data_IF_123540316590
#
_entry.id   IF_123540316590
#
_cell.length_a   1.000
_cell.length_b   1.000
_cell.length_c   1.000
_cell.angle_alpha   90.00
_cell.angle_beta   90.00
_cell.angle_gamma   90.00
#
_symmetry.space_group_name_H-M   'P 1'
#
loop_
_entity.id
_entity.type
_entity.pdbx_description
1 polymer ?
#
# COMPACT_ATOMS: atom_id res chain seq x y z
N UNK A 1 22.67 -12.51 -75.90
CA UNK A 1 21.56 -11.82 -75.91
C UNK A 1 21.03 -11.76 -74.01
N UNK A 2 20.73 -10.67 -73.80
CA UNK A 2 20.53 -10.20 -72.45
C UNK A 2 21.11 -10.76 -71.19
N UNK A 3 21.56 -10.08 -70.36
CA UNK A 3 21.78 -8.90 -70.23
C UNK A 3 20.93 -8.44 -68.92
N UNK A 4 21.12 -8.98 -67.68
CA UNK A 4 20.50 -8.41 -66.19
C UNK A 4 21.54 -7.66 -65.29
N UNK A 5 21.26 -6.26 -65.25
CA UNK A 5 22.25 -5.17 -64.65
C UNK A 5 21.55 -5.53 -63.26
N UNK A 6 22.13 -6.09 -62.06
CA UNK A 6 21.83 -6.24 -60.45
C UNK A 6 21.93 -5.32 -59.80
N UNK A 7 21.56 -4.18 -59.62
CA UNK A 7 21.54 -3.18 -58.69
C UNK A 7 21.89 -3.24 -57.37
N UNK A 8 23.06 -3.27 -56.95
CA UNK A 8 23.62 -2.97 -55.66
C UNK A 8 22.87 -1.78 -54.81
N UNK A 9 21.70 -2.33 -53.80
CA UNK A 9 21.43 -1.28 -53.16
C UNK A 9 22.07 -1.13 -51.88
N UNK A 10 23.05 0.07 -51.99
CA UNK A 10 23.77 0.66 -50.76
C UNK A 10 22.90 1.01 -49.79
N UNK A 11 22.84 0.16 -48.15
CA UNK A 11 22.09 0.59 -47.46
C UNK A 11 22.97 1.22 -46.69
N UNK A 12 22.71 2.00 -46.37
CA UNK A 12 23.64 3.25 -45.50
C UNK A 12 23.16 3.19 -44.07
N UNK A 13 24.23 2.72 -43.26
CA UNK A 13 23.90 2.66 -42.26
C UNK A 13 24.04 3.77 -41.91
N UNK A 14 22.49 4.49 -41.14
CA UNK A 14 22.52 5.40 -40.39
C UNK A 14 22.62 4.96 -38.64
N UNK A 15 23.62 5.66 -38.59
CA UNK A 15 24.11 5.50 -36.81
C UNK A 15 23.55 6.92 -36.42
N UNK A 16 22.31 6.42 -35.62
CA UNK A 16 21.38 6.53 -34.90
C UNK A 16 21.77 6.96 -33.89
N UNK A 17 22.67 8.40 -33.76
CA UNK A 17 23.16 8.91 -32.55
C UNK A 17 21.90 8.93 -31.59
N UNK A 18 22.14 7.81 -30.25
CA UNK A 18 20.81 7.88 -28.98
C UNK A 18 21.11 9.43 -28.78
N UNK A 19 19.93 9.55 -28.56
CA UNK A 19 19.18 11.11 -27.94
C UNK A 19 20.03 10.87 -25.84
N UNK A 20 21.38 11.56 -25.57
CA UNK A 20 21.86 11.66 -24.36
C UNK A 20 20.66 12.05 -23.40
N UNK A 21 20.06 10.71 -22.58
CA UNK A 21 19.64 10.90 -21.79
C UNK A 21 20.25 10.88 -20.59
N UNK A 22 19.92 12.40 -20.03
CA UNK A 22 20.74 13.03 -18.72
C UNK A 22 19.37 12.53 -18.04
N UNK A 23 19.83 11.43 -17.13
CA UNK A 23 19.26 11.23 -15.81
C UNK A 23 19.01 11.48 -14.85
N UNK A 24 18.04 12.33 -14.79
CA UNK A 24 17.81 13.35 -13.65
C UNK A 24 18.08 12.18 -12.33
N UNK A 25 18.62 12.40 -11.17
CA UNK A 25 19.21 11.53 -10.43
C UNK A 25 17.20 12.40 -9.28
N UNK A 26 17.14 10.82 -9.30
CA UNK A 26 16.10 10.77 -8.35
C UNK A 26 15.96 11.18 -6.37
N UNK A 27 15.79 11.88 -6.09
CA UNK A 27 15.49 12.07 -4.71
C UNK A 27 14.44 11.96 -4.11
N UNK A 28 15.24 11.06 -2.69
CA UNK A 28 13.66 10.67 -1.84
C UNK A 28 12.76 12.47 -1.37
N UNK A 29 11.85 12.34 -1.50
CA UNK A 29 10.45 13.50 -0.92
C UNK A 29 10.12 13.02 0.70
N UNK A 30 10.51 14.01 0.70
CA UNK A 30 9.90 13.89 2.80
C UNK A 30 8.55 13.57 2.68
N UNK A 31 8.28 12.92 3.34
CA UNK A 31 6.94 12.28 3.99
C UNK A 31 6.22 11.24 2.55
N UNK A 32 6.89 10.98 1.46
CA UNK A 32 6.59 10.17 1.19
C UNK A 32 7.69 8.82 0.39
N UNK A 33 6.91 7.59 0.38
CA UNK A 33 7.39 6.73 -0.23
C UNK A 33 8.21 6.48 -1.30
N UNK A 34 7.30 6.56 -2.86
CA UNK A 34 7.74 6.82 -3.76
C UNK A 34 8.43 8.34 -4.10
N UNK A 35 9.44 8.49 -4.86
CA UNK A 35 10.20 9.49 -5.09
C UNK A 35 9.29 10.19 -6.34
N UNK A 36 8.84 9.45 -6.97
CA UNK A 36 8.59 9.64 -8.86
C UNK A 36 7.04 9.34 -8.76
N UNK A 37 6.64 9.61 -10.22
CA UNK A 37 5.42 9.45 -10.88
C UNK A 37 6.06 8.59 -11.93
N UNK A 38 5.73 7.13 -11.73
CA UNK A 38 6.19 6.03 -12.45
C UNK A 38 5.17 6.19 -13.53
N UNK A 39 5.11 5.83 -14.99
CA UNK A 39 4.03 5.46 -15.41
C UNK A 39 3.39 4.18 -15.44
N UNK A 40 2.46 3.90 -15.68
CA UNK A 40 1.27 3.39 -15.58
C UNK A 40 1.45 1.79 -17.12
N UNK A 41 0.78 0.85 -16.41
CA UNK A 41 1.23 0.08 -17.89
C UNK A 41 0.09 0.06 -18.84
N UNK A 42 -0.96 1.08 -18.90
CA UNK A 42 -2.10 1.64 -19.18
C UNK A 42 -1.92 2.61 -19.99
N UNK A 43 -0.97 3.59 -19.88
CA UNK A 43 -0.36 4.98 -20.32
C UNK A 43 -0.38 4.46 -21.63
N UNK A 44 -0.91 5.12 -22.52
CA UNK A 44 -0.45 5.07 -23.94
C UNK A 44 0.54 6.87 -24.59
N UNK A 45 0.80 7.68 -23.56
CA UNK A 45 1.16 8.45 -23.82
C UNK A 45 2.60 8.42 -23.47
N UNK A 46 4.14 8.45 -23.64
CA UNK A 46 5.28 8.51 -23.18
C UNK A 46 5.07 10.19 -22.76
N UNK A 47 5.31 10.31 -21.71
CA UNK A 47 6.00 11.76 -20.99
C UNK A 47 7.15 11.49 -20.98
N UNK A 48 7.83 11.99 -21.75
CA UNK A 48 9.52 12.39 -21.17
C UNK A 48 9.44 13.70 -20.71
N UNK A 49 10.66 13.88 -19.41
CA UNK A 49 10.97 14.98 -19.01
C UNK A 49 12.18 15.50 -20.02
N UNK A 50 12.02 16.94 -20.60
CA UNK A 50 12.45 17.00 -21.41
C UNK A 50 13.45 18.81 -20.70
N UNK A 51 14.73 18.77 -21.12
CA UNK A 51 15.07 20.05 -19.97
C UNK A 51 15.82 20.36 -21.99
N UNK A 52 15.12 22.09 -21.58
CA UNK A 52 15.26 22.80 -22.66
C UNK A 52 16.59 23.65 -22.82
N UNK A 53 17.41 23.36 -21.93
CA UNK A 53 18.14 23.93 -21.27
C UNK A 53 18.55 25.37 -20.67
N UNK A 54 16.87 26.02 -20.79
CA UNK A 54 17.09 27.42 -20.25
C UNK A 54 17.28 27.98 -18.39
N UNK A 55 17.12 26.24 -17.61
CA UNK A 55 17.08 26.30 -16.26
C UNK A 55 18.86 26.79 -16.20
N UNK A 56 19.20 27.64 -15.53
CA UNK A 56 20.25 28.44 -15.62
C UNK A 56 20.77 27.96 -14.82
N UNK A 57 21.95 27.05 -14.44
CA UNK A 57 23.45 26.79 -14.11
C UNK A 57 23.34 26.73 -12.59
N UNK A 58 22.61 26.30 -11.93
CA UNK A 58 22.75 25.48 -10.01
C UNK A 58 21.70 24.92 -9.84
N UNK A 59 22.78 23.55 -10.04
CA UNK A 59 21.80 21.61 -9.25
C UNK A 59 20.79 21.98 -8.49
N UNK A 60 19.24 22.55 -8.50
CA UNK A 60 18.83 22.22 -7.63
C UNK A 60 18.02 21.10 -7.58
N UNK A 61 17.40 20.21 -6.91
CA UNK A 61 16.61 19.24 -6.65
C UNK A 61 15.31 19.79 -7.33
N UNK A 62 15.07 19.11 -8.41
CA UNK A 62 14.01 19.74 -9.13
C UNK A 62 13.11 19.02 -8.44
N UNK A 63 11.81 20.05 -7.96
CA UNK A 63 10.33 19.45 -7.56
C UNK A 63 9.45 18.70 -8.59
N UNK A 64 8.64 17.71 -8.66
CA UNK A 64 7.80 17.54 -9.34
C UNK A 64 6.58 18.90 -9.95
N UNK A 65 6.47 18.95 -11.50
CA UNK A 65 6.07 20.30 -11.78
C UNK A 65 4.65 20.51 -12.01
N UNK A 66 3.90 20.48 -10.81
CA UNK A 66 3.09 21.70 -10.65
C UNK A 66 2.56 22.07 -12.02
N UNK A 67 1.64 22.43 -12.87
CA UNK A 67 1.35 23.03 -13.98
C UNK A 67 1.89 24.75 -13.54
N UNK A 68 2.42 25.18 -14.08
CA UNK A 68 2.87 26.47 -13.72
C UNK A 68 2.01 27.79 -15.02
N UNK A 69 0.87 28.00 -14.38
CA UNK A 69 0.23 29.49 -15.14
C UNK A 69 1.14 30.54 -15.03
N UNK A 70 1.97 30.80 -15.74
CA UNK A 70 2.40 32.06 -16.34
C UNK A 70 1.55 33.10 -16.73
N UNK A 71 1.79 33.88 -15.62
CA UNK A 71 0.86 35.34 -15.94
C UNK A 71 2.07 36.24 -16.03
N UNK A 72 2.43 36.42 -17.33
CA UNK A 72 3.19 37.56 -17.82
C UNK A 72 2.58 38.93 -17.11
N UNK A 73 3.05 39.86 -15.86
CA UNK A 73 2.94 40.65 -15.96
C UNK A 73 3.91 41.70 -16.73
N UNK A 74 3.60 42.67 -17.69
CA UNK A 74 4.09 43.81 -18.85
C UNK A 74 4.12 45.24 -17.53
N UNK A 75 5.29 45.18 -17.26
CA UNK A 75 5.28 46.61 -16.19
C UNK A 75 5.30 47.94 -17.63
N UNK A 76 4.84 49.03 -17.36
CA UNK A 76 4.59 50.42 -18.33
C UNK A 76 5.83 50.60 -18.72
N UNK A 77 6.65 50.23 -18.67
CA UNK A 77 7.85 50.82 -19.37
C UNK A 77 8.57 49.71 -20.55
N UNK A 78 8.23 48.45 -20.55
CA UNK A 78 8.23 47.96 -21.71
C UNK A 78 8.52 46.87 -21.52
N UNK A 79 9.88 46.96 -19.97
CA UNK A 79 10.41 45.55 -19.53
C UNK A 79 9.66 44.35 -19.20
N UNK A 80 9.81 43.14 -20.16
CA UNK A 80 9.34 41.98 -19.34
C UNK A 80 10.46 41.63 -18.06
N UNK A 81 9.50 41.98 -16.81
CA UNK A 81 9.82 41.29 -15.08
C UNK A 81 9.19 40.39 -15.26
N UNK A 82 10.01 39.12 -15.56
CA UNK A 82 9.41 37.77 -15.22
C UNK A 82 9.59 37.72 -13.72
N UNK A 83 8.94 37.51 -13.24
CA UNK A 83 8.20 37.68 -11.33
C UNK A 83 8.91 35.84 -11.39
N UNK A 84 9.95 36.02 -10.90
CA UNK A 84 10.96 34.92 -10.18
C UNK A 84 9.85 34.58 -9.08
N UNK A 85 8.93 33.44 -9.45
CA UNK A 85 7.97 33.08 -8.23
C UNK A 85 8.98 31.87 -7.50
N UNK A 86 9.34 32.80 -6.61
CA UNK A 86 10.05 31.96 -5.23
C UNK A 86 9.19 30.35 -5.26
N UNK A 87 9.77 29.22 -5.94
CA UNK A 87 9.55 28.26 -6.03
C UNK A 87 9.67 28.13 -4.16
N UNK A 88 8.29 28.13 -3.91
CA UNK A 88 8.43 27.60 -1.99
C UNK A 88 9.30 25.96 -2.22
N UNK A 89 10.38 26.35 -1.27
CA UNK A 89 11.16 24.80 -1.15
C UNK A 89 10.68 24.06 -0.47
N UNK A 90 10.15 22.92 -0.46
CA UNK A 90 9.82 21.39 0.19
C UNK A 90 8.98 21.65 0.80
N UNK A 91 7.66 21.72 0.20
CA UNK A 91 5.90 21.61 0.80
C UNK A 91 6.16 20.57 0.07
N UNK A 92 5.71 19.13 0.70
CA UNK A 92 5.39 17.70 0.45
C UNK A 92 4.22 17.67 -0.13
N UNK A 93 4.07 16.82 -1.22
CA UNK A 93 2.94 16.82 -2.06
C UNK A 93 1.29 16.73 -1.43
N UNK A 94 0.32 17.51 -1.50
CA UNK A 94 -0.62 17.63 -0.48
C UNK A 94 -1.48 16.64 -0.92
N UNK A 95 -2.39 15.91 -0.24
CA UNK A 95 -3.09 15.00 -0.19
C UNK A 95 -4.73 15.27 -1.24
N UNK A 96 -4.76 15.09 -1.98
CA UNK A 96 -6.77 15.30 -2.71
C UNK A 96 -7.18 14.15 -2.47
N UNK A 97 -8.13 14.57 -1.84
CA UNK A 97 -9.25 13.88 -1.85
C UNK A 97 -10.80 13.36 -3.00
N UNK A 98 -10.82 12.67 -4.13
CA UNK A 98 -11.66 12.28 -5.01
C UNK A 98 -12.49 11.43 -4.69
N UNK A 99 -14.10 12.09 -4.66
CA UNK A 99 -15.02 11.71 -4.41
C UNK A 99 -15.73 10.03 -5.39
N UNK A 100 -16.18 9.00 -4.81
CA UNK A 100 -17.00 7.74 -5.50
C UNK A 100 -17.79 7.60 -5.27
N UNK A 101 -18.48 7.76 -5.62
CA UNK A 101 -20.05 6.48 -5.69
C UNK A 101 -19.98 5.20 -6.07
N UNK A 102 -19.64 4.41 -5.31
CA UNK A 102 -19.48 2.80 -5.35
C UNK A 102 -20.33 2.08 -5.49
N UNK A 103 -20.92 1.25 -6.85
CA UNK A 103 -21.97 0.75 -7.01
C UNK A 103 -22.07 -0.96 -6.14
N UNK A 104 -20.70 -1.48 -5.73
CA UNK A 104 -20.44 -2.53 -4.86
C UNK A 104 -19.18 -2.39 -4.15
N UNK A 105 -19.60 -2.35 -2.57
CA UNK A 105 -18.31 -2.06 -1.78
C UNK A 105 -17.56 -3.65 -1.30
N UNK A 106 -18.24 -4.92 -1.64
CA UNK A 106 -17.58 -5.82 -1.31
C UNK A 106 -17.18 -6.93 -2.26
N UNK A 107 -15.94 -7.00 -2.38
CA UNK A 107 -15.05 -7.66 -3.21
C UNK A 107 -14.86 -9.13 -2.99
N UNK A 108 -15.37 -10.25 -3.97
CA UNK A 108 -15.47 -11.93 -3.28
C UNK A 108 -13.58 -11.78 -3.80
N UNK A 109 -12.91 -13.02 -3.87
CA UNK A 109 -12.00 -13.05 -3.98
C UNK A 109 -11.76 -15.19 -3.73
N UNK A 110 -11.06 -15.74 -4.79
CA UNK A 110 -11.24 -16.81 -4.99
C UNK A 110 -9.61 -17.39 -4.61
N UNK A 111 -8.62 -16.37 -4.39
CA UNK A 111 -7.62 -16.85 -4.19
C UNK A 111 -7.16 -17.54 -2.59
N UNK A 112 -6.63 -18.89 -3.06
CA UNK A 112 -6.17 -20.49 -1.73
C UNK A 112 -5.49 -19.69 -1.22
N UNK A 113 -4.53 -18.58 -1.18
CA UNK A 113 -3.38 -18.31 -0.36
C UNK A 113 -3.97 -17.02 0.66
N UNK A 114 -5.42 -16.37 0.36
CA UNK A 114 -6.03 -15.97 1.46
C UNK A 114 -6.93 -16.62 2.36
N UNK A 115 -7.05 -16.51 3.80
CA UNK A 115 -7.49 -17.08 4.64
C UNK A 115 -9.35 -16.20 4.76
N UNK A 116 -9.34 -15.34 3.63
CA UNK A 116 -10.58 -14.31 3.47
C UNK A 116 -11.52 -14.20 2.30
N UNK A 117 -12.38 -14.74 2.20
CA UNK A 117 -13.08 -14.66 0.44
C UNK A 117 -13.36 -12.87 0.05
N UNK A 118 -14.11 -12.39 1.12
CA UNK A 118 -14.47 -11.89 0.50
C UNK A 118 -13.53 -10.11 1.68
N UNK A 119 -13.41 -9.04 0.85
CA UNK A 119 -12.98 -8.01 1.11
C UNK A 119 -13.52 -6.53 0.96
N UNK A 120 -13.39 -5.44 1.70
CA UNK A 120 -13.83 -4.09 2.09
C UNK A 120 -12.64 -3.50 2.18
N UNK A 121 -12.92 -1.82 0.80
CA UNK A 121 -12.64 -1.16 1.40
C UNK A 121 -12.69 0.08 0.95
N UNK A 122 -12.57 0.82 1.99
CA UNK A 122 -13.45 2.41 2.01
C UNK A 122 -12.85 3.37 0.84
N UNK A 123 -11.57 3.09 0.88
CA UNK A 123 -11.20 4.07 -0.06
C UNK A 123 -9.89 3.32 -1.57
N UNK A 124 -9.05 4.21 -2.29
CA UNK A 124 -8.31 3.33 -2.93
C UNK A 124 -7.02 4.18 -2.75
N UNK A 125 -6.12 3.61 -2.89
CA UNK A 125 -4.66 4.51 -2.47
C UNK A 125 -4.41 4.59 -1.05
N UNK A 126 -3.36 5.01 -0.47
CA UNK A 126 -2.82 4.86 0.69
C UNK A 126 -2.11 6.06 1.06
N UNK A 127 -2.49 6.87 1.94
CA UNK A 127 -0.96 7.95 2.66
C UNK A 127 -0.47 7.46 2.79
N UNK A 128 0.07 6.43 3.68
CA UNK A 128 1.03 5.70 4.81
C UNK A 128 2.23 5.86 3.55
N UNK A 129 2.34 5.57 2.19
CA UNK A 129 3.22 5.87 1.26
C UNK A 129 4.02 4.53 1.37
N UNK A 130 3.76 3.43 1.90
CA UNK A 130 4.27 2.46 1.88
C UNK A 130 5.35 1.89 0.39
N UNK A 131 6.46 1.68 -0.05
CA UNK A 131 7.07 2.09 -0.83
C UNK A 131 6.83 0.29 -1.46
N UNK A 132 6.72 -0.80 -0.60
CA UNK A 132 6.20 -2.14 -0.61
C UNK A 132 5.08 -2.25 -1.04
N UNK A 133 3.98 -2.11 -0.85
CA UNK A 133 2.70 -2.26 -1.26
C UNK A 133 2.14 -2.48 -2.38
N UNK A 134 1.85 -4.03 -2.11
CA UNK A 134 1.29 -4.47 -3.39
C UNK A 134 0.06 -3.85 -3.78
N UNK A 135 -0.32 -3.24 -3.28
CA UNK A 135 -2.11 -2.55 -3.97
C UNK A 135 -1.43 -1.41 -4.63
N UNK A 136 -0.49 -1.00 -4.70
CA UNK A 136 0.20 0.51 -5.13
C UNK A 136 -0.46 0.42 -7.37
N UNK A 137 0.14 -0.99 -7.71
CA UNK A 137 -0.58 -0.78 -8.99
C UNK A 137 -1.73 -0.86 -9.28
N UNK A 138 -2.83 -1.31 -8.25
CA UNK A 138 -4.26 -1.00 -8.57
C UNK A 138 -5.04 0.52 -8.75
N UNK A 139 -3.60 1.78 -8.59
CA UNK A 139 -3.96 2.50 -9.07
C UNK A 139 -3.93 2.97 -10.22
N UNK A 140 -3.19 2.11 -11.15
CA UNK A 140 -3.17 2.02 -12.96
C UNK A 140 -4.74 1.75 -13.48
N UNK A 141 -5.24 1.08 -12.65
CA UNK A 141 -6.47 0.98 -13.22
C UNK A 141 -7.71 2.16 -13.28
N UNK A 142 -7.04 2.96 -12.43
CA UNK A 142 -7.73 4.49 -12.31
C UNK A 142 -7.17 5.82 -12.96
N UNK A 143 -5.91 5.26 -14.44
CA UNK A 143 -5.05 6.19 -15.25
C UNK A 143 -4.83 6.89 -14.35
N UNK A 144 -3.79 6.70 -12.76
CA UNK A 144 -3.20 7.09 -11.99
C UNK A 144 -1.68 6.52 -11.80
N UNK A 145 -0.93 7.20 -11.21
CA UNK A 145 0.74 6.26 -11.08
C UNK A 145 0.40 5.47 -9.64
N UNK A 146 1.50 4.72 -10.02
CA UNK A 146 1.38 3.68 -8.84
C UNK A 146 2.41 4.34 -7.87
N UNK A 147 3.39 4.97 -8.61
CA UNK A 147 4.03 6.05 -7.88
C UNK A 147 3.50 7.13 -6.70
N UNK A 148 3.73 8.30 -7.18
CA UNK A 148 3.20 9.60 -5.62
C UNK A 148 1.66 9.73 -5.82
N UNK A 149 1.01 8.97 -7.08
CA UNK A 149 -0.18 8.86 -7.00
C UNK A 149 -0.88 8.05 -6.40
N UNK A 150 -0.43 7.28 -6.25
CA UNK A 150 -1.33 6.59 -4.70
C UNK A 150 -1.36 6.70 -3.30
N UNK A 151 -0.35 8.18 -3.26
CA UNK A 151 -0.01 7.93 -1.68
C UNK A 151 -0.98 9.48 -1.43
N UNK A 152 -0.93 10.10 -3.09
CA UNK A 152 -1.54 11.58 -2.76
C UNK A 152 -3.51 12.00 -3.25
N UNK A 153 -3.69 10.61 -3.98
CA UNK A 153 -4.57 10.85 -4.82
C UNK A 153 -5.23 9.76 -4.29
N UNK A 154 -6.25 9.74 -2.97
CA UNK A 154 -6.85 9.02 -2.63
C UNK A 154 -8.60 9.42 -2.78
N UNK A 155 -9.19 8.06 -3.66
CA UNK A 155 -10.37 8.11 -4.07
C UNK A 155 -11.15 7.66 -2.57
N UNK A 156 -12.16 8.11 -2.35
CA UNK A 156 -13.16 7.79 -0.98
C UNK A 156 -14.32 7.13 -1.85
N UNK A 157 -14.88 6.07 -0.94
CA UNK A 157 -16.45 6.28 -1.55
C UNK A 157 -17.05 6.62 -0.74
N UNK A 158 -17.56 7.53 -1.06
CA UNK A 158 -19.00 8.35 -0.21
C UNK A 158 -20.43 7.74 0.60
N UNK A 159 -20.66 6.81 -0.46
CA UNK A 159 -21.74 6.37 0.13
C UNK A 159 -21.51 4.79 0.46
N UNK A 160 -20.20 3.92 0.86
CA UNK A 160 -19.90 2.89 1.46
C UNK A 160 -20.25 2.40 2.59
N UNK A 161 -21.20 3.49 2.97
CA UNK A 161 -21.91 2.23 4.37
C UNK A 161 -24.02 2.55 4.01
N UNK A 162 -24.00 3.25 3.02
CA UNK A 162 -25.53 2.55 2.61
C UNK A 162 -25.40 1.29 1.12
N UNK A 163 -24.09 1.46 0.97
CA UNK A 163 -23.75 0.20 -0.14
C UNK A 163 -23.91 -1.02 0.35
N UNK A 164 -22.94 -0.87 1.73
CA UNK A 164 -22.38 -2.35 2.20
C UNK A 164 -24.13 -2.64 2.97
N UNK A 165 -24.87 -1.72 4.01
CA UNK A 165 -26.23 -1.93 4.31
C UNK A 165 -26.95 -2.64 3.31
N UNK A 166 -26.79 -2.59 1.92
CA UNK A 166 -27.77 -2.92 0.75
C UNK A 166 -27.35 -4.18 0.46
N UNK A 167 -26.12 -4.58 0.30
CA UNK A 167 -25.41 -5.80 -0.18
C UNK A 167 -25.81 -6.60 1.77
N UNK A 168 -25.83 -6.25 2.46
CA UNK A 168 -25.68 -7.31 3.59
C UNK A 168 -27.14 -8.00 3.99
N UNK A 169 -28.39 -6.65 3.72
CA UNK A 169 -29.31 -6.77 3.67
C UNK A 169 -30.16 -7.76 2.58
N UNK A 170 -29.24 -7.87 1.30
CA UNK A 170 -29.70 -9.41 -0.03
C UNK A 170 -30.34 -10.62 0.23
N UNK A 171 -31.24 -10.63 -0.27
CA UNK A 171 -32.13 -12.32 0.04
C UNK A 171 -30.83 -12.87 -0.29
N UNK A 172 -30.60 -14.32 0.77
CA UNK A 172 -29.34 -14.91 0.36
C UNK A 172 -28.07 -15.04 0.87
N UNK A 173 -27.77 -13.43 1.26
CA UNK A 173 -26.29 -13.16 1.66
C UNK A 173 -26.14 -14.13 3.09
N UNK A 174 -25.08 -14.71 2.65
CA UNK A 174 -24.36 -15.43 3.81
C UNK A 174 -22.81 -14.98 4.30
N UNK A 175 -22.81 -14.78 5.62
CA UNK A 175 -21.90 -13.92 6.18
C UNK A 175 -20.67 -14.79 6.24
N UNK A 176 -19.84 -14.64 5.32
CA UNK A 176 -18.59 -14.79 5.30
C UNK A 176 -17.26 -13.79 6.10
N UNK A 177 -16.47 -13.90 6.70
CA UNK A 177 -15.53 -12.78 7.68
C UNK A 177 -15.00 -11.98 6.39
N UNK A 178 -15.25 -10.40 6.81
CA UNK A 178 -15.10 -9.50 5.76
C UNK A 178 -13.34 -9.44 6.32
N UNK A 179 -12.58 -9.17 5.20
CA UNK A 179 -10.73 -8.45 5.03
C UNK A 179 -11.34 -6.99 5.18
N UNK A 180 -11.25 -6.29 6.07
CA UNK A 180 -11.56 -4.59 6.56
C UNK A 180 -9.71 -3.85 5.55
N UNK A 181 -9.48 -3.69 4.80
CA UNK A 181 -8.19 -2.70 4.90
C UNK A 181 -7.20 -3.68 3.88
N UNK A 182 -8.06 -4.46 2.60
CA UNK A 182 -6.84 -5.72 1.86
C UNK A 182 -6.02 -4.33 1.14
N UNK A 183 -6.50 -3.46 0.62
CA UNK A 183 -6.37 -2.82 -0.65
C UNK A 183 -5.79 -1.45 -0.46
N UNK A 184 -5.81 -1.17 0.71
CA UNK A 184 -5.97 0.14 1.31
C UNK A 184 -5.39 -0.14 2.51
N UNK A 185 -4.82 1.09 3.87
CA UNK A 185 -5.33 1.18 5.19
C UNK A 185 -6.72 1.66 5.43
N UNK A 186 -7.35 1.00 6.16
CA UNK A 186 -8.70 1.38 6.38
C UNK A 186 -8.49 2.64 7.48
N UNK A 187 -7.38 2.68 8.23
CA UNK A 187 -6.96 4.13 9.12
C UNK A 187 -5.90 4.68 8.83
N UNK A 188 -5.83 5.31 7.54
CA UNK A 188 -4.97 5.74 6.49
C UNK A 188 -5.33 7.20 7.36
N UNK A 189 -4.01 8.50 7.14
CA UNK A 189 -4.33 9.38 8.00
C UNK A 189 -5.63 10.41 7.46
N UNK A 190 -5.98 10.48 6.16
CA UNK A 190 -7.39 10.96 5.90
C UNK A 190 -8.59 10.57 6.57
N UNK A 191 -8.65 9.17 7.20
CA UNK A 191 -9.54 8.71 7.91
C UNK A 191 -10.04 9.07 9.31
N UNK A 192 -8.94 10.01 9.41
CA UNK A 192 -9.50 10.84 10.84
C UNK A 192 -10.28 12.11 10.57
N UNK A 193 -10.64 12.99 9.47
CA UNK A 193 -11.40 13.23 8.82
C UNK A 193 -13.33 12.77 8.60
N UNK A 194 -12.57 12.04 7.13
CA UNK A 194 -13.71 11.24 6.43
C UNK A 194 -14.54 10.33 7.35
N UNK A 195 -13.92 9.46 8.23
CA UNK A 195 -14.70 8.47 9.27
C UNK A 195 -15.65 7.18 8.30
N UNK A 196 -14.89 6.92 7.37
CA UNK A 196 -15.35 6.24 6.31
C UNK A 196 -15.35 4.71 6.74
N UNK A 197 -14.31 4.48 7.42
CA UNK A 197 -14.22 3.08 7.93
C UNK A 197 -15.12 3.23 9.32
N UNK A 198 -15.33 4.62 10.56
CA UNK A 198 -16.33 4.46 11.43
C UNK A 198 -17.67 3.91 11.38
N UNK A 199 -18.42 4.47 10.04
CA UNK A 199 -19.44 4.08 9.80
C UNK A 199 -19.69 2.80 9.34
N UNK A 200 -18.66 2.22 8.56
CA UNK A 200 -17.91 0.72 8.53
C UNK A 200 -18.46 -0.05 9.59
N UNK A 201 -18.07 0.10 10.34
CA UNK A 201 -17.88 -0.27 11.56
C UNK A 201 -19.15 -0.62 12.39
N UNK A 202 -19.84 0.57 12.35
CA UNK A 202 -20.88 1.01 12.84
C UNK A 202 -22.08 -0.44 12.24
N UNK A 203 -22.02 -0.29 10.95
CA UNK A 203 -23.14 -1.48 10.05
C UNK A 203 -22.68 -2.19 10.39
N UNK A 204 -21.26 -3.08 10.77
CA UNK A 204 -20.57 -4.39 10.97
C UNK A 204 -21.33 -4.73 12.56
N UNK A 205 -20.99 -4.13 13.24
CA UNK A 205 -21.74 -3.93 14.82
C UNK A 205 -22.97 -4.22 14.50
N UNK A 206 -24.18 -3.66 13.79
CA UNK A 206 -25.31 -3.80 13.54
C UNK A 206 -25.86 -4.99 13.58
N UNK A 207 -25.22 -5.24 12.71
CA UNK A 207 -25.48 -6.76 11.79
C UNK A 207 -24.62 -7.97 12.47
N UNK A 208 -23.67 -7.67 13.83
CA UNK A 208 -23.13 -8.48 14.00
C UNK A 208 -22.69 -9.59 12.93
N UNK A 209 -21.78 -8.79 12.16
CA UNK A 209 -21.07 -9.48 10.91
C UNK A 209 -19.68 -9.60 11.32
N UNK A 210 -19.02 -10.81 11.12
CA UNK A 210 -17.84 -10.72 11.32
C UNK A 210 -16.83 -10.45 10.39
N UNK A 211 -15.63 -9.74 10.61
CA UNK A 211 -14.57 -9.41 9.84
C UNK A 211 -13.41 -9.20 10.82
N UNK A 212 -12.07 -9.37 9.91
CA UNK A 212 -10.48 -9.02 9.71
C UNK A 212 -10.06 -7.77 9.60
N UNK A 213 -8.88 -7.10 10.62
CA UNK A 213 -8.85 -5.94 10.24
C UNK A 213 -7.62 -5.83 9.80
N UNK A 214 -6.62 -5.21 8.77
CA UNK A 214 -5.38 -5.33 9.19
C UNK A 214 -4.83 -3.68 9.00
N UNK A 215 -3.99 -3.04 9.82
CA UNK A 215 -3.44 -1.61 10.06
C UNK A 215 -2.45 -1.54 10.51
N UNK A 216 -1.36 -0.12 9.85
CA UNK A 216 -0.20 -0.06 10.25
C UNK A 216 -0.55 1.55 11.66
N UNK A 217 -1.84 1.97 11.60
CA UNK A 217 -2.55 3.15 12.18
C UNK A 217 -2.81 2.89 14.00
N UNK A 218 -2.30 3.61 14.37
CA UNK A 218 -2.75 3.97 15.80
C UNK A 218 -4.17 4.83 15.81
N UNK A 219 -4.78 4.89 14.57
CA UNK A 219 -5.86 5.91 14.62
C UNK A 219 -6.88 4.70 14.88
N UNK A 220 -6.76 3.31 15.08
CA UNK A 220 -7.80 2.12 15.56
C UNK A 220 -8.33 2.16 16.30
N UNK A 221 -7.53 2.96 17.63
CA UNK A 221 -7.80 3.28 18.85
C UNK A 221 -9.10 4.31 19.31
N UNK A 222 -8.71 4.93 18.37
CA UNK A 222 -10.89 5.82 18.05
C UNK A 222 -11.93 4.85 18.22
N UNK A 223 -11.90 3.62 17.64
CA UNK A 223 -12.97 3.03 17.07
C UNK A 223 -12.94 1.71 18.45
N UNK A 224 -12.46 1.78 19.33
CA UNK A 224 -11.87 0.42 20.73
C UNK A 224 -13.46 0.48 21.12
N UNK A 225 -14.20 1.06 21.03
CA UNK A 225 -15.99 1.22 21.90
C UNK A 225 -16.48 -0.01 20.69
N UNK A 226 -16.40 -0.01 19.35
CA UNK A 226 -17.18 -1.17 18.53
C UNK A 226 -16.74 -1.98 18.56
N UNK A 227 -14.72 -2.55 18.49
CA UNK A 227 -14.10 -3.38 18.13
C UNK A 227 -13.91 -3.91 19.57
N UNK A 228 -14.14 -3.32 20.82
CA UNK A 228 -14.31 -4.29 22.09
C UNK A 228 -15.65 -5.33 22.43
N UNK A 229 -16.86 -3.83 22.14
CA UNK A 229 -17.82 -4.75 21.99
C UNK A 229 -17.97 -5.84 21.21
N UNK A 230 -17.77 -5.54 19.33
CA UNK A 230 -17.55 -6.78 18.75
C UNK A 230 -16.42 -8.12 19.13
N UNK A 231 -15.77 -8.03 20.00
CA UNK A 231 -14.67 -9.20 20.28
C UNK A 231 -15.67 -9.93 21.53
N UNK A 232 -16.31 -9.39 22.06
CA UNK A 232 -16.92 -10.39 23.33
C UNK A 232 -17.72 -11.56 22.83
N UNK A 233 -18.29 -11.20 20.90
CA UNK A 233 -19.03 -12.04 20.79
C UNK A 233 -17.85 -12.83 19.34
N UNK A 234 -16.45 -12.39 19.69
CA UNK A 234 -15.05 -13.13 18.80
C UNK A 234 -16.10 -12.63 17.21
N UNK A 235 -16.34 -11.70 16.53
CA UNK A 235 -16.89 -10.85 15.80
C UNK A 235 -15.98 -10.03 14.78
N UNK A 236 -14.68 -10.24 15.67
CA UNK A 236 -13.29 -9.13 15.50
C UNK A 236 -12.03 -9.62 15.01
N UNK A 237 -10.91 -9.73 14.86
CA UNK A 237 -10.06 -9.91 15.19
C UNK A 237 -9.07 -8.83 14.40
N UNK A 238 -7.58 -8.33 14.87
CA UNK A 238 -7.02 -6.90 14.47
C UNK A 238 -5.97 -7.48 14.39
N UNK A 239 -5.29 -6.60 13.35
CA UNK A 239 -3.66 -7.25 13.25
C UNK A 239 -2.94 -5.93 12.92
N UNK A 240 -2.04 -5.59 14.02
CA UNK A 240 -1.24 -4.54 14.01
C UNK A 240 -0.20 -4.65 12.67
N UNK A 241 0.91 -4.15 11.84
CA UNK A 241 1.73 -4.24 11.05
C UNK A 241 2.58 -3.60 11.76
N UNK A 242 3.33 -4.78 12.24
CA UNK A 242 5.34 -4.01 12.96
C UNK A 242 6.51 -4.82 11.44
N UNK A 243 6.50 -3.89 10.37
CA UNK A 243 7.86 -4.26 9.65
C UNK A 243 9.03 -4.57 10.22
N UNK A 244 9.33 -3.67 11.24
CA UNK A 244 11.04 -3.63 12.13
C UNK A 244 10.53 -2.63 13.19
N UNK A 245 11.25 -2.66 14.43
CA UNK A 245 11.55 -2.05 15.57
C UNK A 245 12.35 -0.79 15.39
N UNK A 246 13.24 -0.73 13.98
CA UNK A 246 14.38 0.13 13.79
C UNK A 246 13.38 1.53 13.25
N UNK A 247 13.23 2.57 13.83
CA UNK A 247 12.52 3.70 13.34
C UNK A 247 12.96 4.26 12.27
N UNK A 248 13.97 4.06 12.07
CA UNK A 248 14.65 5.19 11.09
C UNK A 248 14.66 4.34 9.85
N UNK A 249 14.41 2.80 9.45
CA UNK A 249 14.29 2.34 8.04
C UNK A 249 12.79 2.05 8.03
N UNK A 250 11.54 2.15 9.58
CA UNK A 250 10.30 1.74 9.30
C UNK A 250 9.63 3.73 8.63
N UNK A 251 10.48 4.70 9.05
CA UNK A 251 10.01 5.94 8.27
C UNK A 251 10.68 6.04 7.05
N UNK A 252 11.33 5.58 6.20
CA UNK A 252 12.16 5.11 5.18
C UNK A 252 11.17 4.22 4.22
N UNK A 253 10.30 3.35 4.75
CA UNK A 253 9.98 2.44 4.17
C UNK A 253 8.09 2.95 4.50
N UNK A 254 7.63 2.93 5.17
CA UNK A 254 6.43 3.54 5.52
C UNK A 254 6.20 4.91 6.16
N UNK A 255 6.67 5.97 5.14
CA UNK A 255 6.75 7.39 6.00
C UNK A 255 5.86 8.39 7.01
N UNK A 256 4.56 7.77 6.61
CA UNK A 256 2.85 7.98 7.18
C UNK A 256 3.07 7.20 8.18
N UNK A 257 2.94 5.98 8.21
CA UNK A 257 2.27 5.08 9.11
C UNK A 257 2.99 5.40 10.72
N UNK A 258 2.50 4.88 11.65
CA UNK A 258 3.01 5.49 12.95
C UNK A 258 4.19 4.79 13.21
N UNK A 259 4.73 4.96 14.38
CA UNK A 259 6.04 4.72 14.73
C UNK A 259 6.14 2.99 15.00
N UNK A 260 7.27 2.55 14.84
CA UNK A 260 6.98 1.11 15.71
C UNK A 260 6.21 0.94 16.93
N UNK A 261 7.37 1.86 18.19
CA UNK A 261 6.92 1.78 19.11
C UNK A 261 5.50 2.11 19.45
N UNK A 262 4.82 2.84 18.58
CA UNK A 262 3.72 3.68 18.70
C UNK A 262 2.62 2.41 17.99
N UNK A 263 3.12 1.60 17.61
CA UNK A 263 2.43 0.63 17.08
C UNK A 263 2.25 -0.58 18.11
N UNK A 264 3.21 -1.09 18.86
CA UNK A 264 3.12 -1.27 20.17
C UNK A 264 2.39 -1.33 21.27
N UNK A 265 2.36 -0.02 21.11
CA UNK A 265 1.47 1.07 22.16
C UNK A 265 -0.43 0.76 21.57
N UNK A 266 -0.40 0.60 20.66
CA UNK A 266 -1.98 0.14 19.58
C UNK A 266 -2.21 -1.20 20.06
N UNK A 267 -0.90 -2.43 19.90
CA UNK A 267 -1.51 -3.68 20.28
C UNK A 267 -1.60 -3.77 21.68
N UNK A 268 -0.82 -2.88 22.64
CA UNK A 268 -1.29 -3.42 24.33
C UNK A 268 -2.61 -2.58 24.16
N UNK A 269 -3.11 -1.31 23.87
CA UNK A 269 -4.23 -1.01 24.09
C UNK A 269 -5.56 -2.05 23.39
N UNK A 270 -5.25 -2.34 22.54
CA UNK A 270 -6.39 -3.45 21.99
C UNK A 270 -6.68 -4.14 22.53
N UNK A 271 -5.29 -5.17 23.22
CA UNK A 271 -4.77 -6.15 23.75
C UNK A 271 -6.06 -6.11 25.35
N UNK A 272 -5.48 -4.72 26.30
CA UNK A 272 -5.91 -4.29 27.01
C UNK A 272 -7.54 -4.19 27.15
N UNK A 273 -8.36 -3.81 26.05
CA UNK A 273 -9.69 -3.48 25.71
C UNK A 273 -10.22 -5.06 25.42
N UNK A 274 -9.79 -6.12 25.60
CA UNK A 274 -10.30 -7.25 25.05
C UNK A 274 -10.54 -7.67 23.59
N UNK A 275 -9.72 -6.93 22.48
CA UNK A 275 -9.59 -7.14 21.35
C UNK A 275 -8.69 -8.14 20.93
N UNK A 276 -9.00 -9.13 20.26
CA UNK A 276 -8.53 -10.78 19.95
C UNK A 276 -7.13 -9.54 18.52
N UNK A 277 -6.02 -9.20 19.05
CA UNK A 277 -4.73 -8.72 18.60
C UNK A 277 -3.54 -9.96 18.01
N UNK A 278 -3.35 -9.84 16.56
CA UNK A 278 -2.15 -9.95 15.85
C UNK A 278 -0.85 -9.31 15.62
N UNK A 279 0.24 -9.73 15.52
CA UNK A 279 1.25 -9.05 14.80
C UNK A 279 1.20 -9.29 12.98
N UNK A 280 1.45 -8.56 12.74
CA UNK A 280 1.59 -8.75 10.85
C UNK A 280 3.13 -8.50 10.76
N UNK A 281 4.01 -9.67 10.07
CA UNK A 281 5.34 -8.96 9.92
C UNK A 281 5.95 -9.30 8.43
N UNK A 282 4.92 -8.14 7.79
CA UNK A 282 4.83 -8.46 6.28
C UNK A 282 5.14 -7.21 5.66
N UNK A 283 6.03 -6.95 4.56
CA UNK A 283 6.69 -7.53 4.41
C UNK A 283 7.83 -8.16 5.11
N UNK A 284 8.42 -9.10 4.85
CA UNK A 284 10.46 -9.85 5.23
C UNK A 284 10.96 -9.50 3.88
N UNK A 285 12.24 -8.43 3.74
CA UNK A 285 12.63 -8.11 3.11
C UNK A 285 14.07 -8.42 3.05
N UNK A 286 14.53 -9.28 2.26
CA UNK A 286 15.75 -9.39 2.40
C UNK A 286 17.10 -8.20 2.29
N UNK A 287 18.12 -8.41 3.50
CA UNK A 287 18.89 -7.49 4.08
C UNK A 287 18.31 -6.51 4.46
N UNK A 288 17.00 -6.49 4.60
CA UNK A 288 16.59 -4.22 5.04
C UNK A 288 16.06 -5.27 6.20
N UNK A 289 14.93 -5.59 6.68
CA UNK A 289 14.56 -5.95 8.34
C UNK A 289 14.66 -7.37 8.94
N UNK A 290 15.25 -7.32 9.13
CA UNK A 290 15.74 -8.87 9.60
C UNK A 290 15.80 -9.24 11.30
N UNK A 291 14.90 -8.20 11.70
CA UNK A 291 14.50 -8.34 13.21
C UNK A 291 13.38 -8.62 13.97
N UNK A 292 13.04 -9.87 13.08
CA UNK A 292 11.36 -10.19 13.14
C UNK A 292 11.06 -11.26 14.20
N UNK A 293 12.42 -11.93 15.03
CA UNK A 293 12.06 -12.11 16.07
C UNK A 293 12.18 -11.39 17.23
N UNK A 294 12.74 -10.55 17.54
CA UNK A 294 12.73 -9.15 17.95
C UNK A 294 11.08 -8.60 18.12
N UNK A 295 10.94 -8.08 16.89
CA UNK A 295 9.33 -7.59 16.31
C UNK A 295 8.26 -8.93 17.42
N UNK A 296 8.37 -9.93 17.01
CA UNK A 296 7.42 -10.77 17.74
C UNK A 296 7.69 -11.03 19.28
N UNK A 297 9.03 -11.03 19.71
CA UNK A 297 8.63 -11.02 21.21
C UNK A 297 8.10 -9.50 21.77
N UNK A 298 8.60 -8.38 21.36
CA UNK A 298 7.75 -7.01 21.88
C UNK A 298 5.97 -6.83 21.32
N UNK A 299 5.83 -7.49 20.28
CA UNK A 299 4.50 -7.46 20.09
C UNK A 299 3.65 -8.35 20.97
N UNK A 300 4.24 -10.04 21.51
CA UNK A 300 3.72 -10.62 22.93
C UNK A 300 3.87 -9.97 23.82
N UNK A 301 4.84 -9.18 24.14
CA UNK A 301 4.70 -8.32 25.28
C UNK A 301 3.80 -7.58 25.45
N UNK A 302 3.60 -6.99 24.16
CA UNK A 302 2.45 -5.67 24.24
C UNK A 302 1.23 -6.42 24.17
N UNK A 303 0.59 -7.95 24.15
CA UNK A 303 -0.41 -8.30 24.01
C UNK A 303 -0.84 -9.34 22.78
N UNK A 304 -0.31 -9.21 21.68
CA UNK A 304 -0.59 -10.19 20.48
C UNK A 304 -0.42 -11.98 21.00
N UNK A 305 -1.53 -12.20 20.33
CA UNK A 305 -1.55 -13.58 20.62
C UNK A 305 -1.23 -14.42 18.93
N UNK A 306 -1.41 -13.30 18.23
CA UNK A 306 -1.53 -14.49 16.15
C UNK A 306 -0.45 -13.76 15.76
N UNK A 307 -0.07 -14.31 14.88
CA UNK A 307 1.39 -13.60 14.16
C UNK A 307 0.99 -14.55 12.73
N UNK A 308 1.71 -13.43 11.66
CA UNK A 308 2.01 -14.12 10.53
C UNK A 308 3.00 -13.31 9.78
N UNK A 309 4.47 -14.00 8.79
CA UNK A 309 4.77 -13.41 7.96
C UNK A 309 4.23 -13.27 6.46
N UNK A 310 4.90 -12.26 5.67
CA UNK A 310 4.20 -12.54 4.04
C UNK A 310 5.94 -11.98 3.34
N UNK A 311 6.78 -12.62 2.66
CA UNK A 311 8.11 -12.66 1.64
C UNK A 311 7.59 -11.04 0.78
N UNK A 312 8.80 -10.30 0.74
CA UNK A 312 8.40 -9.00 -0.45
C UNK A 312 7.83 -9.72 -1.48
N UNK A 313 6.28 -8.84 -2.12
CA UNK A 313 5.73 -9.00 -3.76
C UNK A 313 6.14 -8.12 -4.33
N UNK A 314 6.70 -8.03 -5.75
CA UNK A 314 6.60 -6.91 -6.12
C UNK A 314 5.97 -6.96 -7.62
N UNK A 315 4.84 -7.07 -7.71
CA UNK A 315 4.05 -6.98 -8.65
C UNK A 315 4.04 -5.55 -9.87
N UNK A 316 4.12 -6.09 -11.38
CA UNK A 316 3.91 -5.29 -12.29
C UNK A 316 4.81 -3.75 -11.81
N UNK A 317 4.52 -2.66 -11.99
CA UNK A 317 5.21 -1.26 -11.47
C UNK A 317 5.62 -1.30 -9.95
N UNK A 318 5.21 -2.16 -9.18
CA UNK A 318 6.27 -2.01 -7.67
C UNK A 318 7.53 -2.35 -8.13
N UNK A 319 7.78 -3.32 -8.63
CA UNK A 319 9.77 -3.79 -9.16
C UNK A 319 10.37 -2.12 -9.68
N UNK A 320 10.15 -1.56 -10.53
CA UNK A 320 11.08 -0.57 -10.55
C UNK A 320 10.80 0.59 -9.40
N UNK A 321 9.88 0.56 -8.97
CA UNK A 321 9.31 1.62 -7.79
C UNK A 321 10.08 1.31 -6.94
N UNK A 322 10.56 0.11 -6.23
CA UNK A 322 11.35 -0.66 -5.13
C UNK A 322 12.88 -0.61 -5.60
N UNK A 323 13.21 -0.58 -6.66
CA UNK A 323 14.76 -0.44 -6.99
C UNK A 323 14.81 0.86 -7.03
N UNK A 324 13.99 1.64 -7.53
CA UNK A 324 14.14 3.15 -7.22
C UNK A 324 14.42 3.70 -5.60
N UNK A 325 13.27 3.50 -4.89
CA UNK A 325 13.49 3.41 -3.59
C UNK A 325 14.84 2.46 -2.93
N UNK A 326 15.50 1.69 -3.69
CA UNK A 326 16.75 1.02 -3.07
C UNK A 326 17.72 1.88 -3.30
N UNK A 327 17.95 2.42 -4.69
CA UNK A 327 18.89 2.94 -5.10
C UNK A 327 19.05 4.52 -4.37
N UNK A 328 18.24 4.94 -4.28
CA UNK A 328 17.86 6.61 -2.67
C UNK A 328 18.57 6.03 -1.37
N UNK A 329 17.98 5.04 -1.25
CA UNK A 329 18.60 4.93 0.26
C UNK A 329 19.63 3.61 0.89
N UNK A 330 19.53 3.00 -0.41
CA UNK A 330 20.94 2.09 -0.21
C UNK A 330 21.09 1.27 -1.58
N UNK A 331 22.43 1.89 -2.07
CA UNK A 331 22.80 1.57 -3.19
C UNK A 331 23.53 1.02 -3.15
N UNK A 332 24.40 0.40 -2.33
CA UNK A 332 25.17 -0.52 -2.20
C UNK A 332 24.55 -1.60 -2.37
N UNK A 333 23.30 -2.23 -1.53
CA UNK A 333 22.66 -3.31 -1.35
C UNK A 333 21.90 -3.64 -2.25
N UNK A 334 21.39 -2.97 -3.29
CA UNK A 334 20.41 -3.09 -4.59
C UNK A 334 20.61 -4.38 -5.44
N UNK A 335 21.77 -4.67 -5.71
CA UNK A 335 22.09 -6.06 -5.87
C UNK A 335 21.84 -7.17 -5.18
N UNK A 336 22.33 -7.27 -4.10
CA UNK A 336 21.87 -8.28 -3.59
C UNK A 336 21.05 -8.32 -2.65
N UNK A 337 20.09 -7.09 -2.42
CA UNK A 337 18.46 -7.46 -2.32
C UNK A 337 17.91 -8.14 -3.72
N UNK A 338 17.81 -7.24 -4.71
CA UNK A 338 17.24 -8.07 -5.49
C UNK A 338 17.46 -9.24 -6.42
N UNK A 339 18.77 -9.49 -5.94
CA UNK A 339 19.06 -10.61 -6.38
C UNK A 339 18.62 -12.25 -5.69
N UNK A 340 18.46 -11.66 -4.38
CA UNK A 340 17.87 -12.73 -3.10
C UNK A 340 16.08 -12.52 -3.44
N UNK A 341 15.88 -11.51 -3.48
CA UNK A 341 14.05 -11.41 -4.12
C UNK A 341 13.72 -12.26 -5.41
N UNK A 342 14.85 -12.08 -6.31
CA UNK A 342 14.47 -13.09 -7.51
C UNK A 342 14.78 -14.32 -6.93
N UNK A 343 15.91 -15.13 -6.66
CA UNK A 343 15.89 -16.34 -5.70
C UNK A 343 14.42 -16.58 -5.15
N UNK A 344 13.93 -15.81 -4.00
CA UNK A 344 12.54 -16.53 -3.44
C UNK A 344 11.21 -16.28 -4.56
N UNK A 345 11.39 -15.83 -5.91
CA UNK A 345 10.10 -15.80 -6.97
C UNK A 345 10.96 -16.71 -8.09
N UNK A 346 11.85 -17.87 -8.29
CA UNK A 346 12.58 -18.65 -9.47
C UNK A 346 13.04 -17.74 -10.40
N UNK A 347 13.81 -16.51 -10.16
CA UNK A 347 15.18 -16.20 -10.89
C UNK A 347 14.24 -15.03 -11.04
N UNK A 348 12.88 -14.46 -10.95
CA UNK A 348 12.15 -13.49 -11.32
C UNK A 348 12.28 -11.85 -10.17
N UNK A 349 11.79 -11.51 -10.57
CA UNK A 349 11.42 -10.15 -9.55
C UNK A 349 9.92 -10.59 -9.03
N UNK A 350 9.25 -10.91 -9.28
CA UNK A 350 7.91 -11.55 -9.23
C UNK A 350 7.27 -12.60 -9.70
N UNK A 351 6.50 -13.41 -8.63
CA UNK A 351 5.97 -14.75 -10.00
C UNK A 351 4.55 -14.51 -8.39
N UNK A 352 3.37 -14.57 -9.76
CA UNK A 352 2.09 -14.66 -9.08
C UNK A 352 1.27 -15.79 -8.44
N UNK A 353 2.28 -16.86 -8.68
CA UNK A 353 1.69 -18.31 -8.39
C UNK A 353 0.92 -18.56 -7.36
N UNK A 354 0.27 -18.79 -6.92
CA UNK A 354 -0.31 -19.66 -5.64
C UNK A 354 0.28 -20.35 -4.83
N UNK A 355 0.31 -19.76 -3.70
CA UNK A 355 1.46 -21.05 -2.45
C UNK A 355 2.75 -20.41 -2.48
N UNK A 356 2.89 -19.69 -3.30
CA UNK A 356 4.81 -19.37 -3.14
C UNK A 356 5.00 -17.85 -3.05
N UNK A 357 3.68 -17.20 -3.63
CA UNK A 357 3.71 -15.64 -3.71
C UNK A 357 3.68 -14.98 -2.49
N UNK A 358 3.41 -15.92 -1.33
CA UNK A 358 2.83 -15.38 -0.18
C UNK A 358 4.64 -15.74 0.85
N UNK A 359 4.90 -17.15 0.29
CA UNK A 359 6.09 -17.69 1.08
C UNK A 359 7.05 -17.42 0.55
N UNK A 360 7.31 -17.21 -0.70
CA UNK A 360 8.72 -17.85 -1.34
C UNK A 360 8.99 -19.44 -1.61
N UNK A 361 9.82 -19.08 -2.41
CA UNK A 361 10.81 -20.20 -2.54
C UNK A 361 12.50 -20.50 -1.97
N UNK A 362 12.58 -21.22 -2.14
CA UNK A 362 14.52 -21.54 -1.90
C UNK A 362 14.61 -21.40 -0.86
N UNK A 363 16.31 -21.76 -0.23
CA UNK A 363 16.69 -21.60 0.90
C UNK A 363 16.62 -20.18 2.06
N UNK A 364 16.46 -19.39 1.47
CA UNK A 364 15.90 -18.16 2.04
C UNK A 364 14.68 -17.72 2.97
N UNK A 365 13.72 -18.50 1.61
CA UNK A 365 12.35 -18.67 2.28
C UNK A 365 11.91 -19.86 3.74
N UNK A 366 13.30 -20.78 3.34
CA UNK A 366 12.93 -22.43 4.00
C UNK A 366 13.44 -21.53 5.51
N UNK A 367 14.51 -20.71 5.50
CA UNK A 367 15.08 -19.87 6.55
C UNK A 367 14.14 -19.22 7.21
N UNK A 368 13.73 -17.88 6.40
CA UNK A 368 12.69 -17.72 7.57
C UNK A 368 11.07 -18.37 7.92
N UNK A 369 11.10 -19.71 7.18
CA UNK A 369 9.46 -20.31 8.05
C UNK A 369 10.37 -20.61 9.37
N UNK A 370 11.39 -21.03 9.20
CA UNK A 370 12.26 -22.07 10.30
C UNK A 370 12.27 -20.76 11.29
N UNK A 371 12.76 -19.82 11.07
CA UNK A 371 12.92 -18.41 12.19
C UNK A 371 11.66 -18.26 12.65
N UNK A 372 10.51 -17.93 11.80
CA UNK A 372 9.41 -17.73 12.13
C UNK A 372 8.59 -18.54 12.89
N UNK A 373 8.72 -20.32 13.15
CA UNK A 373 8.08 -20.87 13.65
C UNK A 373 8.86 -21.22 14.80
N UNK A 374 9.88 -21.09 14.95
CA UNK A 374 10.89 -21.07 16.07
C UNK A 374 10.21 -20.52 17.44
N UNK A 375 10.28 -18.71 16.69
CA UNK A 375 9.98 -18.03 17.68
C UNK A 375 8.56 -18.03 17.98
N UNK A 376 7.84 -18.24 16.94
CA UNK A 376 6.14 -18.52 17.20
C UNK A 376 5.83 -19.75 18.13
N UNK A 377 6.79 -20.99 18.04
CA UNK A 377 6.41 -21.88 19.19
C UNK A 377 7.15 -21.46 20.95
N UNK A 378 8.04 -20.75 20.98
CA UNK A 378 8.55 -20.53 21.86
C UNK A 378 8.18 -19.17 22.52
N UNK A 379 7.31 -18.27 21.84
CA UNK A 379 6.53 -17.41 22.58
C UNK A 379 4.53 -18.17 23.07
N UNK A 380 4.44 -18.77 21.91
CA UNK A 380 3.19 -19.44 22.22
C UNK A 380 2.32 -18.67 21.84
N UNK A 381 2.72 -17.98 19.99
CA UNK A 381 1.26 -17.69 19.37
C UNK A 381 1.00 -18.55 18.22
N UNK A 382 0.01 -18.15 18.11
CA UNK A 382 -1.32 -19.19 17.20
C UNK A 382 -1.72 -20.27 17.91
N UNK A 383 -1.63 -20.79 19.13
CA UNK A 383 -2.34 -21.62 19.84
C UNK A 383 -3.88 -22.01 19.62
N UNK A 384 -4.75 -20.63 20.15
CA UNK A 384 -5.81 -20.45 20.71
C UNK A 384 -6.41 -19.74 19.55
N UNK A 385 -6.75 -19.92 18.33
CA UNK A 385 -6.98 -19.50 17.09
C UNK A 385 -8.29 -19.80 16.85
N UNK A 386 -8.97 -19.17 17.17
CA UNK A 386 -10.87 -19.89 17.64
C UNK A 386 -11.17 -19.03 15.85
N UNK A 387 -12.07 -19.33 15.24
CA UNK A 387 -12.62 -18.70 14.15
C UNK A 387 -13.56 -17.81 14.39
N UNK A 388 -13.82 -16.84 13.32
CA UNK A 388 -14.47 -15.63 13.83
C UNK A 388 -16.02 -16.17 13.90
N UNK A 389 -17.13 -16.06 14.69
CA UNK A 389 -18.31 -16.26 14.63
C UNK A 389 -19.38 -15.46 13.83
N UNK A 390 -20.17 -16.77 12.74
CA UNK A 390 -20.80 -16.14 11.68
C UNK A 390 -22.21 -16.39 12.36
N UNK A 391 -22.67 -17.20 13.19
CA UNK A 391 -24.02 -17.46 13.60
C UNK A 391 -24.84 -16.36 14.43
N UNK A 392 -24.46 -15.65 14.25
CA UNK A 392 -24.85 -13.92 15.20
C UNK A 392 -25.32 -12.89 14.09
N UNK A 393 -24.82 -13.37 12.85
CA UNK A 393 -25.27 -12.42 12.14
C UNK A 393 -27.28 -12.10 11.78
N UNK A 394 -27.46 -10.68 11.88
CA UNK A 394 -28.98 -10.30 11.74
C UNK A 394 -28.63 -9.34 10.60
N UNK A 395 -29.47 -9.09 9.14
CA UNK A 395 -28.98 -8.35 8.51
C UNK A 395 -30.31 -7.42 8.25
N UNK A 396 -31.50 -7.50 9.14
CA UNK A 396 -32.50 -6.78 9.17
C UNK A 396 -32.48 -5.82 10.44
N UNK A 397 -31.58 -5.99 11.44
CA UNK A 397 -31.87 -5.42 12.66
C UNK A 397 -31.11 -4.30 12.38
N UNK A 398 -30.07 -4.09 11.35
CA UNK A 398 -29.74 -2.41 11.48
C UNK A 398 -30.02 -1.53 10.97
N UNK A 399 -31.62 -1.70 10.24
CA UNK A 399 -32.15 -0.67 9.43
C UNK A 399 -33.81 -0.22 9.90
N UNK A 400 -33.91 -0.71 11.09
CA UNK A 400 -35.34 -0.21 11.70
C UNK A 400 -36.46 -1.24 11.05
N UNK A 401 -36.13 -1.88 10.19
CA UNK A 401 -37.25 -3.42 10.44
C UNK A 401 -37.26 -4.44 10.84
N UNK A 402 -38.13 -4.37 11.94
CA UNK A 402 -38.29 -5.50 13.15
C UNK A 402 -38.49 -6.33 12.38
N UNK A 403 -38.45 -8.06 12.47
CA UNK A 403 -38.21 -8.99 11.91
C UNK A 403 -39.84 -8.96 11.97
N UNK A 404 -41.11 -9.13 11.47
CA UNK A 404 -42.13 -9.94 11.96
C UNK A 404 -42.20 -11.50 11.97
N UNK A 405 -41.43 -11.78 11.61
CA UNK A 405 -41.35 -13.55 12.06
C UNK A 405 -40.34 -14.39 12.56
#
# INVERSE_FOLDING_TARGET
MDGDAGARRVVADADAAQPLQIAIPVTAIKGRGAASRLAHRFESTLRERFDDGWSGGQAHPTAPAAGIGVEAAVAADGTCRIAEGMSEPDRPPQTEVIWEDARSVLTRNDSPDLPLEVSLNPYRGCEHGCIYCYARPTHSYLGFSPGLDFETRIVAKRNVVAVLQNELSAPGYEPVPIALGSATDAYQPVERQLRLTRGVLEVLHATRHPFGLVTKSSLVERDLDVLAAMARDRLVRVYVTITTLDGELARKLEPRAASPLRRLATVRRLAEAGVPVGVSLAPQIPFVNEDMEQVMQAAWEAGARSAFYVVLRLPWELSPLFREWLQVHYPDRVQRVMGRVRELHGGRDYRAQFGDRMRGQGPWADLLRSRFQVAARRLGYNQDREPLERGLFRPGAAFGQESLF
#
